data_IF_801835196558
#
_entry.id   IF_801835196558
#
_cell.length_a   1.000
_cell.length_b   1.000
_cell.length_c   1.000
_cell.angle_alpha   90.00
_cell.angle_beta   90.00
_cell.angle_gamma   90.00
#
_symmetry.space_group_name_H-M   'P 1'
#
loop_
_entity.id
_entity.type
_entity.pdbx_description
1 polymer ?
#
# COMPACT_ATOMS: atom_id res chain seq x y z
N UNK A 1 10.56 -5.21 -13.16
CA UNK A 1 8.98 -4.96 -13.65
C UNK A 1 8.33 -3.10 -13.51
N UNK A 2 7.38 -3.05 -14.23
CA UNK A 2 6.37 -1.92 -14.04
C UNK A 2 5.66 -1.72 -12.89
N UNK A 3 4.97 -2.88 -12.37
CA UNK A 3 4.05 -2.85 -11.17
C UNK A 3 5.33 -1.94 -10.02
N UNK A 4 4.01 -0.97 -9.18
CA UNK A 4 4.65 -0.32 -7.99
C UNK A 4 3.55 -1.16 -7.29
N UNK A 5 4.61 -1.45 -5.56
CA UNK A 5 3.32 -1.77 -4.93
C UNK A 5 3.50 -0.68 -3.55
N UNK A 6 2.17 -0.39 -2.91
CA UNK A 6 1.76 1.05 -2.37
C UNK A 6 1.48 -0.14 -1.12
N UNK A 7 2.05 0.16 -0.38
CA UNK A 7 1.76 -0.04 1.28
C UNK A 7 0.84 1.17 1.96
N UNK A 8 0.16 1.57 1.86
CA UNK A 8 -0.93 2.39 2.42
C UNK A 8 -1.28 2.20 4.08
N UNK A 9 -0.07 1.53 5.00
CA UNK A 9 -0.29 1.25 6.43
C UNK A 9 0.09 2.74 6.57
N UNK A 10 -0.19 2.29 8.51
CA UNK A 10 0.78 3.54 8.97
C UNK A 10 2.34 3.41 9.14
N UNK A 11 2.89 4.65 9.29
CA UNK A 11 4.27 4.43 9.80
C UNK A 11 4.58 3.90 11.08
N UNK A 12 3.69 3.71 11.86
CA UNK A 12 3.75 2.82 13.02
C UNK A 12 4.04 1.07 12.68
N UNK A 13 2.82 1.03 11.87
CA UNK A 13 2.64 -0.72 10.89
C UNK A 13 4.09 -0.75 10.60
N UNK A 14 4.83 -0.02 9.56
CA UNK A 14 5.58 -0.05 9.03
C UNK A 14 6.62 -0.20 9.76
N UNK A 15 7.14 0.07 10.96
CA UNK A 15 8.35 0.21 12.12
C UNK A 15 8.04 -1.08 12.87
N UNK A 16 7.13 -1.34 13.13
CA UNK A 16 6.68 -2.37 13.99
C UNK A 16 6.53 -4.15 13.41
N UNK A 17 6.52 -3.88 11.99
CA UNK A 17 6.48 -5.33 11.47
C UNK A 17 7.14 -5.52 10.41
N UNK A 18 7.14 -5.21 9.10
CA UNK A 18 8.12 -5.15 8.10
C UNK A 18 7.36 -4.82 6.74
N UNK A 19 8.32 -4.25 6.00
CA UNK A 19 7.82 -3.64 4.59
C UNK A 19 8.13 -4.65 3.25
N UNK A 20 7.49 -4.96 2.52
CA UNK A 20 8.04 -5.00 1.12
C UNK A 20 9.19 -3.90 0.22
N UNK A 21 10.24 -4.68 0.04
CA UNK A 21 11.37 -4.04 -0.92
C UNK A 21 10.85 -3.48 -2.39
N UNK A 22 11.62 -2.62 -2.02
CA UNK A 22 11.08 -1.14 -3.23
C UNK A 22 9.57 -0.60 -3.48
N UNK A 23 8.90 -0.64 -2.14
CA UNK A 23 7.83 -0.37 -2.30
C UNK A 23 7.98 1.12 -2.07
N UNK A 24 6.62 1.85 -2.34
CA UNK A 24 6.36 3.18 -1.87
C UNK A 24 5.26 3.24 -1.20
N UNK A 25 5.49 3.85 0.16
CA UNK A 25 5.04 3.83 1.55
C UNK A 25 4.17 5.35 1.44
N UNK A 26 2.81 4.96 1.22
CA UNK A 26 1.96 5.99 1.47
C UNK A 26 0.72 6.13 2.14
N UNK A 27 0.68 6.53 3.51
CA UNK A 27 -0.31 6.43 3.92
C UNK A 27 -1.40 6.91 4.05
N UNK A 28 -2.82 5.99 3.82
CA UNK A 28 -4.45 6.08 3.41
C UNK A 28 -4.68 6.98 4.05
N UNK A 29 -4.39 6.56 5.84
CA UNK A 29 -4.87 7.73 7.19
C UNK A 29 -3.41 7.59 7.62
N UNK A 30 -3.43 8.79 8.70
CA UNK A 30 -2.52 8.50 9.94
C UNK A 30 -2.35 7.77 10.81
N UNK A 31 -1.46 8.08 12.20
CA UNK A 31 -1.94 7.45 12.97
C UNK A 31 -2.74 7.63 13.72
N UNK A 32 -3.47 8.90 13.66
CA UNK A 32 -5.02 8.96 14.57
C UNK A 32 -5.94 9.06 13.78
N UNK A 33 -5.81 7.92 12.72
CA UNK A 33 -7.05 7.62 11.57
C UNK A 33 -7.31 8.91 11.08
N UNK A 34 -6.42 9.48 10.64
CA UNK A 34 -6.69 10.84 9.43
C UNK A 34 -6.82 10.95 8.02
N UNK A 35 -7.50 10.92 7.02
CA UNK A 35 -7.43 10.62 5.73
C UNK A 35 -6.36 11.73 5.36
N UNK A 36 -5.43 10.84 4.33
CA UNK A 36 -4.59 11.72 3.45
C UNK A 36 -5.05 12.25 2.40
N UNK A 37 -5.42 13.28 2.38
CA UNK A 37 -6.41 13.93 1.20
C UNK A 37 -5.31 14.00 0.13
N UNK A 38 -3.84 13.63 0.19
CA UNK A 38 -3.11 13.89 -1.22
C UNK A 38 -2.94 12.42 -1.51
N UNK A 39 -3.63 11.25 -1.14
CA UNK A 39 -2.94 10.26 -1.14
C UNK A 39 -2.86 9.61 -2.71
N UNK A 40 -4.27 9.78 -3.29
CA UNK A 40 -4.43 9.76 -4.78
C UNK A 40 -3.04 10.71 -5.36
N UNK A 41 -2.64 11.90 -5.10
CA UNK A 41 -1.63 12.36 -5.79
C UNK A 41 -0.29 12.14 -5.48
N UNK A 42 0.05 11.55 -4.56
CA UNK A 42 1.20 11.03 -4.01
C UNK A 42 1.22 9.75 -4.71
N UNK A 43 0.28 9.04 -4.82
CA UNK A 43 0.23 7.05 -5.94
C UNK A 43 0.70 8.04 -7.28
N UNK A 44 0.07 9.17 -8.08
CA UNK A 44 0.17 9.62 -9.05
C UNK A 44 1.59 9.76 -9.37
N UNK A 45 2.42 10.65 -8.47
CA UNK A 45 3.87 10.95 -8.46
C UNK A 45 4.58 9.95 -8.36
N UNK A 46 4.39 8.44 -7.77
CA UNK A 46 5.08 7.18 -7.68
C UNK A 46 4.97 6.37 -8.86
N UNK A 47 4.29 6.58 -9.70
CA UNK A 47 4.01 6.03 -10.71
C UNK A 47 4.93 6.89 -12.09
N UNK A 48 5.44 7.95 -11.83
CA UNK A 48 5.70 9.40 -12.45
C UNK A 48 4.83 9.84 -13.27
N UNK A 49 3.28 9.55 -13.11
CA UNK A 49 2.11 10.39 -13.61
C UNK A 49 1.54 10.26 -14.77
N UNK A 50 2.11 8.44 -14.78
CA UNK A 50 1.41 7.46 -15.48
C UNK A 50 0.26 6.66 -14.64
N UNK A 51 -0.76 7.10 -15.17
CA UNK A 51 -2.00 6.16 -14.65
C UNK A 51 -2.44 5.15 -15.50
N UNK A 52 -1.69 4.52 -16.42
CA UNK A 52 -1.81 3.30 -16.76
C UNK A 52 -0.92 2.41 -16.34
N UNK A 53 -0.30 2.98 -15.62
CA UNK A 53 1.20 1.93 -14.63
C UNK A 53 0.65 0.99 -13.74
N UNK A 54 0.57 -0.42 -13.93
CA UNK A 54 -0.09 -1.00 -12.93
C UNK A 54 0.86 -0.83 -11.43
N UNK A 55 -0.17 -0.63 -10.58
CA UNK A 55 -0.35 -0.42 -8.75
C UNK A 55 -1.06 -1.63 -8.25
N UNK A 56 -0.54 -2.13 -7.31
CA UNK A 56 -0.91 -3.42 -6.17
C UNK A 56 -0.77 -2.54 -5.00
N UNK A 57 -2.12 -2.59 -3.98
CA UNK A 57 -2.06 -1.86 -2.98
C UNK A 57 -1.83 -2.86 -1.68
N UNK A 58 -1.29 -2.45 -0.66
CA UNK A 58 -1.51 -3.68 0.32
C UNK A 58 -1.46 -2.96 1.62
N UNK A 59 -2.39 -3.52 2.68
CA UNK A 59 -2.39 -3.03 4.12
C UNK A 59 -1.90 -4.33 4.73
N UNK A 60 -2.77 -3.95 6.37
CA UNK A 60 -2.60 -5.35 7.22
C UNK A 60 -3.37 -6.30 6.70
N UNK A 61 -4.84 -6.07 6.93
CA UNK A 61 -5.97 -7.18 6.56
C UNK A 61 -6.82 -6.88 5.29
N UNK A 62 -6.51 -5.84 4.39
CA UNK A 62 -7.51 -5.72 3.32
C UNK A 62 -8.13 -4.87 3.15
N UNK A 63 -8.71 -4.29 4.57
CA UNK A 63 -10.03 -3.44 4.55
C UNK A 63 -9.23 -2.13 3.67
N UNK A 64 -7.95 -1.39 3.96
CA UNK A 64 -7.72 0.00 3.42
C UNK A 64 -8.23 -0.40 1.94
N UNK A 65 -6.98 -1.27 1.54
CA UNK A 65 -6.41 -1.24 0.49
C UNK A 65 -7.74 -1.65 -0.96
N UNK A 66 -8.84 -2.00 -0.24
CA UNK A 66 -10.20 -2.10 -1.00
C UNK A 66 -10.38 -1.18 -1.34
N UNK A 67 -10.66 0.10 0.07
CA UNK A 67 -11.05 1.28 0.08
C UNK A 67 -10.15 2.29 -1.21
N UNK A 68 -8.71 2.41 -0.87
CA UNK A 68 -7.40 2.69 -1.84
C UNK A 68 -7.69 2.45 -3.01
N UNK A 69 -8.14 1.20 -3.64
CA UNK A 69 -8.07 0.77 -5.03
C UNK A 69 -9.36 1.77 -5.59
N UNK A 70 -10.61 1.70 -5.13
CA UNK A 70 -11.59 1.99 -5.44
C UNK A 70 -11.53 3.56 -5.77
N UNK A 71 -10.75 4.65 -4.68
CA UNK A 71 -10.25 5.58 -4.90
C UNK A 71 -9.22 5.72 -6.19
N UNK A 72 -8.03 5.29 -6.39
CA UNK A 72 -7.60 5.20 -7.77
C UNK A 72 -8.13 4.65 -8.90
N UNK A 73 -8.90 3.78 -9.30
CA UNK A 73 -9.92 3.67 -10.14
C UNK A 73 -10.83 4.66 -10.52
N UNK A 74 -11.48 5.06 -9.24
CA UNK A 74 -12.44 6.75 -9.67
C UNK A 74 -11.47 7.42 -10.16
N UNK A 75 -10.45 7.92 -10.27
CA UNK A 75 -9.16 8.62 -10.38
C UNK A 75 -8.66 8.59 -11.51
N UNK A 76 -9.17 7.35 -12.42
CA UNK A 76 -8.95 7.23 -13.77
C UNK A 76 -7.72 6.24 -13.74
N UNK A 77 -7.16 5.95 -12.81
CA UNK A 77 -5.69 4.46 -12.92
C UNK A 77 -6.60 3.67 -13.88
N UNK A 78 -5.61 2.76 -14.03
CA UNK A 78 -6.60 1.57 -15.29
C UNK A 78 -5.89 0.14 -14.95
N UNK A 79 -4.91 0.18 -14.10
CA UNK A 79 -4.17 -1.36 -13.70
C UNK A 79 -4.01 -0.95 -12.04
N UNK A 80 -5.37 -2.02 -11.67
CA UNK A 80 -5.13 -1.58 -10.09
C UNK A 80 -5.53 -2.93 -9.14
N UNK A 81 -4.71 -3.08 -8.50
CA UNK A 81 -4.71 -4.32 -7.72
C UNK A 81 -4.73 -4.21 -6.53
N UNK A 82 -5.54 -4.92 -5.63
CA UNK A 82 -5.67 -5.02 -4.46
C UNK A 82 -4.83 -6.21 -3.63
N UNK A 83 -4.32 -6.58 -3.43
CA UNK A 83 -3.66 -7.41 -2.20
C UNK A 83 -4.30 -7.97 -1.32
N UNK A 84 -5.58 -8.46 -1.56
CA UNK A 84 -6.68 -8.64 -0.57
C UNK A 84 -6.23 -9.44 1.21
N UNK A 85 -5.27 -9.98 1.24
CA UNK A 85 -4.70 -10.77 1.76
C UNK A 85 -3.90 -9.65 2.68
N UNK A 86 -3.58 -9.03 2.67
CA UNK A 86 -2.49 -7.85 3.81
C UNK A 86 -1.57 -8.10 4.15
N UNK A 87 -0.49 -7.66 4.47
CA UNK A 87 0.94 -8.03 4.92
C UNK A 87 0.39 -9.28 6.59
N UNK A 88 -0.54 -8.87 7.55
CA UNK A 88 -1.05 -9.91 8.21
C UNK A 88 -1.89 -11.18 7.99
N UNK A 89 -2.32 -10.95 6.98
CA UNK A 89 -3.91 -11.98 6.54
C UNK A 89 -4.99 -11.36 7.03
N UNK A 90 -6.02 -12.44 5.99
CA UNK A 90 -7.73 -12.08 5.81
C UNK A 90 -8.70 -13.13 5.84
N UNK A 91 -9.51 -12.58 5.29
CA UNK A 91 -10.32 -13.96 4.81
C UNK A 91 -9.63 -14.56 3.24
N UNK A 92 -9.15 -13.45 2.91
CA UNK A 92 -8.51 -13.75 1.22
C UNK A 92 -7.36 -14.53 1.64
N UNK A 93 -6.59 -14.94 2.95
CA UNK A 93 -5.31 -15.62 2.80
C UNK A 93 -4.77 -15.41 3.67
N UNK A 94 -3.64 -16.07 4.36
CA UNK A 94 -2.69 -15.64 5.11
C UNK A 94 -1.97 -14.58 5.02
N UNK A 95 -1.58 -14.01 4.23
CA UNK A 95 -0.71 -13.07 4.36
C UNK A 95 0.56 -13.24 3.59
N UNK A 96 0.86 -11.24 3.15
CA UNK A 96 2.52 -11.50 3.19
C UNK A 96 3.74 -11.94 4.21
N UNK A 97 3.58 -11.56 4.93
CA UNK A 97 4.37 -12.08 6.45
C UNK A 97 4.67 -13.48 6.40
N UNK A 98 3.39 -14.54 6.87
CA UNK A 98 2.99 -15.68 6.45
C UNK A 98 3.41 -16.25 5.39
N UNK A 99 3.42 -16.06 4.59
CA UNK A 99 4.08 -16.42 2.91
C UNK A 99 5.20 -16.64 2.91
N UNK A 100 5.89 -15.85 3.69
CA UNK A 100 7.53 -16.03 3.52
C UNK A 100 7.92 -15.37 2.72
N UNK A 101 7.17 -14.34 2.08
CA UNK A 101 7.65 -13.65 0.56
C UNK A 101 8.49 -12.69 1.28
N UNK A 102 9.50 -12.15 0.08
CA UNK A 102 10.34 -10.80 0.19
C UNK A 102 9.67 -9.58 1.27
N UNK A 103 10.97 -9.52 1.90
CA UNK A 103 10.55 -8.36 3.01
C UNK A 103 11.88 -7.51 3.74
N UNK A 104 11.42 -6.38 4.18
CA UNK A 104 13.00 -6.11 4.47
C UNK A 104 12.20 -5.02 6.23
N UNK A 105 12.80 -5.25 7.30
CA UNK A 105 12.99 -4.41 8.41
C UNK A 105 12.82 -2.68 8.14
N UNK A 106 12.17 -1.91 9.02
CA UNK A 106 12.38 -0.62 8.53
C UNK A 106 12.45 0.19 10.23
N UNK A 107 13.43 -0.07 10.93
CA UNK A 107 13.78 0.64 11.82
C UNK A 107 13.43 2.08 12.35
N UNK A 108 13.52 2.89 10.96
CA UNK A 108 13.44 4.39 10.76
C UNK A 108 13.26 5.15 9.65
N UNK A 109 11.65 3.81 9.30
CA UNK A 109 11.13 4.77 8.16
C UNK A 109 10.53 6.27 8.60
N UNK A 110 10.43 7.06 7.96
CA UNK A 110 9.87 7.91 7.91
C UNK A 110 8.46 7.98 6.88
N UNK A 111 7.48 8.68 7.65
CA UNK A 111 5.96 9.21 6.50
C UNK A 111 6.42 9.74 5.68
N UNK A 112 5.91 10.47 4.67
CA UNK A 112 5.66 11.61 4.02
C UNK A 112 5.18 12.46 4.75
#
# INVERSE_FOLDING_TARGET
>A
GDLVIVDERTQNEWRETAVVPGDARISLYNIWAVPNDDFTEQVLAAVGGDRDRPVALICATGGRSSLASRMLRDAGFSHVADISEGMQGSQAGIGWLSRALPIEYCGACDPF
#
